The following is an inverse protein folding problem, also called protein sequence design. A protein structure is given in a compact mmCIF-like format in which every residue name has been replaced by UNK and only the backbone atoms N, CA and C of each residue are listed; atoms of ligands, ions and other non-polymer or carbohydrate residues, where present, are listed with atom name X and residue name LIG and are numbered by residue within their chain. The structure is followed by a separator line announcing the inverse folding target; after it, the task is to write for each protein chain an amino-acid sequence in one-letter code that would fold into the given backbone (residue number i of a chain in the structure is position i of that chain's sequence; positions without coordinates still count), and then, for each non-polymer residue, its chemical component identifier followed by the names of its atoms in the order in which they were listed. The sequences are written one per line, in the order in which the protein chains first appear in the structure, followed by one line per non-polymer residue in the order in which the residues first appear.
data_IF_486335998370
#
_entry.id   IF_486335998370
#
_cell.length_a   1.000
_cell.length_b   1.000
_cell.length_c   1.000
_cell.angle_alpha   90.00
_cell.angle_beta   90.00
_cell.angle_gamma   90.00
#
_symmetry.space_group_name_H-M   'P 1'
#
loop_
_entity.id
_entity.type
_entity.pdbx_description
1 polymer ?
#
# COMPACT_ATOMS: atom_id res chain seq x y z
N UNK A 1 -36.81 -10.85 -0.50
CA UNK A 1 -36.38 -11.15 1.04
C UNK A 1 -36.29 -12.49 0.92
N UNK A 2 -34.97 -13.13 1.82
CA UNK A 2 -34.93 -14.84 2.00
C UNK A 2 -36.09 -15.45 2.43
N UNK A 3 -36.57 -16.48 2.19
CA UNK A 3 -37.73 -17.15 2.41
C UNK A 3 -37.51 -17.70 3.77
N UNK A 4 -36.85 -17.76 4.52
CA UNK A 4 -36.42 -17.86 5.89
C UNK A 4 -37.25 -16.83 6.56
N UNK A 5 -37.04 -15.43 6.15
CA UNK A 5 -37.41 -14.46 6.97
C UNK A 5 -38.89 -14.09 6.98
N UNK A 6 -39.66 -14.51 5.49
CA UNK A 6 -40.69 -14.60 5.59
C UNK A 6 -41.53 -15.61 6.22
N UNK A 7 -40.96 -16.65 6.76
CA UNK A 7 -41.46 -18.17 7.58
C UNK A 7 -41.47 -17.38 8.72
N UNK A 8 -40.28 -16.95 9.15
CA UNK A 8 -40.43 -16.48 10.48
C UNK A 8 -41.39 -14.92 11.15
N UNK A 9 -41.26 -14.45 10.30
CA UNK A 9 -42.57 -12.87 10.06
C UNK A 9 -44.00 -14.04 10.52
N UNK A 10 -44.69 -14.61 9.46
CA UNK A 10 -45.06 -14.86 9.64
C UNK A 10 -45.98 -15.95 10.88
N UNK A 11 -44.87 -16.69 11.28
CA UNK A 11 -44.80 -17.45 12.89
C UNK A 11 -45.13 -16.38 14.26
N UNK A 12 -44.56 -15.31 14.06
CA UNK A 12 -44.49 -13.95 15.07
C UNK A 12 -45.58 -13.58 15.09
N UNK A 13 -46.15 -13.08 13.69
CA UNK A 13 -47.41 -12.57 13.55
C UNK A 13 -48.67 -13.50 14.12
N UNK A 14 -48.38 -14.45 13.83
CA UNK A 14 -49.66 -15.64 14.35
C UNK A 14 -49.86 -15.89 15.82
N UNK A 15 -48.53 -15.94 16.31
CA UNK A 15 -48.22 -15.53 18.01
C UNK A 15 -49.04 -14.97 18.05
N UNK A 16 -48.45 -13.54 18.11
CA UNK A 16 -49.00 -12.10 18.18
C UNK A 16 -50.68 -11.85 18.37
N UNK A 17 -51.23 -12.69 16.94
CA UNK A 17 -52.41 -12.75 17.16
C UNK A 17 -53.10 -14.15 18.17
N UNK A 18 -52.42 -14.56 19.09
CA UNK A 18 -52.82 -15.23 20.17
C UNK A 18 -53.55 -16.93 19.53
N UNK A 19 -53.30 -17.29 18.29
CA UNK A 19 -53.16 -18.30 17.65
C UNK A 19 -52.18 -19.61 18.60
N UNK A 20 -52.58 -20.95 19.12
CA UNK A 20 -51.82 -22.12 19.08
C UNK A 20 -50.55 -22.93 18.72
N UNK A 21 -49.44 -22.61 19.05
CA UNK A 21 -48.67 -23.58 18.26
C UNK A 21 -48.76 -24.79 17.62
N UNK A 22 -49.69 -25.58 17.64
CA UNK A 22 -50.33 -26.68 16.26
C UNK A 22 -51.53 -25.91 15.68
N UNK A 23 -52.14 -25.01 15.60
CA UNK A 23 -53.12 -24.55 14.99
C UNK A 23 -51.91 -23.70 13.37
N UNK A 24 -50.70 -23.17 14.23
CA UNK A 24 -50.29 -22.40 13.59
C UNK A 24 -49.17 -23.36 12.55
N UNK A 25 -48.56 -24.79 12.89
CA UNK A 25 -48.33 -25.91 12.17
C UNK A 25 -49.10 -26.22 11.09
N UNK A 26 -50.38 -26.45 11.58
CA UNK A 26 -51.48 -26.80 10.79
C UNK A 26 -52.12 -26.44 9.74
N UNK A 27 -51.67 -24.83 9.48
CA UNK A 27 -52.19 -24.07 8.95
C UNK A 27 -51.39 -23.34 7.76
N UNK A 28 -50.24 -23.07 8.61
CA UNK A 28 -48.75 -22.30 8.05
C UNK A 28 -48.23 -24.04 7.22
N UNK A 29 -47.90 -25.50 7.58
CA UNK A 29 -47.58 -26.59 6.85
C UNK A 29 -46.00 -26.14 7.10
N UNK A 30 -45.30 -25.41 8.34
CA UNK A 30 -44.05 -25.25 8.61
C UNK A 30 -43.49 -26.18 9.20
N UNK A 31 -42.41 -26.73 9.70
CA UNK A 31 -41.69 -27.76 10.25
C UNK A 31 -42.11 -27.50 12.21
N UNK A 32 -42.22 -28.40 12.59
CA UNK A 32 -42.68 -28.48 14.01
C UNK A 32 -41.56 -27.84 14.86
N UNK A 33 -40.09 -28.21 14.43
CA UNK A 33 -39.17 -28.03 15.20
C UNK A 33 -38.98 -26.25 15.01
N UNK A 34 -39.22 -25.51 13.81
CA UNK A 34 -39.30 -24.13 13.48
C UNK A 34 -40.27 -22.93 14.61
N UNK A 35 -41.44 -23.63 14.17
CA UNK A 35 -42.41 -23.39 15.24
C UNK A 35 -42.43 -22.96 16.80
N UNK A 36 -41.93 -24.34 17.03
CA UNK A 36 -41.46 -24.31 18.70
C UNK A 36 -40.20 -23.46 19.19
N UNK A 37 -39.05 -23.63 18.07
CA UNK A 37 -38.10 -22.90 18.27
C UNK A 37 -38.04 -21.26 18.47
N UNK A 38 -39.25 -21.07 17.84
CA UNK A 38 -39.60 -19.50 17.46
C UNK A 38 -40.55 -19.44 18.88
N UNK A 39 -41.55 -19.40 18.96
CA UNK A 39 -42.42 -19.68 20.11
C UNK A 39 -41.91 -19.84 21.13
N UNK A 40 -41.14 -20.40 21.37
CA UNK A 40 -40.29 -20.51 22.74
C UNK A 40 -39.08 -19.31 22.97
N UNK A 41 -38.41 -18.72 22.16
CA UNK A 41 -38.05 -17.48 21.82
C UNK A 41 -39.13 -16.31 22.41
N UNK A 42 -40.41 -16.41 21.32
CA UNK A 42 -41.56 -15.34 22.01
C UNK A 42 -41.58 -15.27 22.94
N UNK A 43 -41.64 -16.46 23.66
CA UNK A 43 -42.52 -16.35 25.29
C UNK A 43 -41.21 -15.43 26.24
N UNK A 44 -39.73 -15.98 26.20
CA UNK A 44 -39.14 -15.85 26.61
C UNK A 44 -38.58 -14.24 26.23
N UNK A 45 -39.46 -13.29 25.39
CA UNK A 45 -39.03 -12.24 25.35
C UNK A 45 -40.09 -11.28 25.50
N UNK A 46 -41.22 -11.84 25.81
CA UNK A 46 -42.97 -11.55 26.29
C UNK A 46 -42.41 -10.71 27.55
N UNK A 47 -41.35 -11.74 28.39
CA UNK A 47 -40.98 -11.42 29.86
C UNK A 47 -39.84 -10.09 29.79
N UNK A 48 -39.14 -9.76 28.82
CA UNK A 48 -38.69 -8.30 28.83
C UNK A 48 -39.55 -7.00 28.26
N UNK A 49 -39.54 -6.14 28.96
CA UNK A 49 -40.28 -5.20 28.84
C UNK A 49 -40.53 -4.40 27.80
N UNK A 50 -39.38 -4.43 27.10
CA UNK A 50 -39.46 -3.90 25.73
C UNK A 50 -38.74 -4.65 24.58
N UNK A 51 -39.26 -5.54 23.78
CA UNK A 51 -39.14 -6.73 23.10
C UNK A 51 -39.91 -6.39 21.27
N UNK A 52 -39.64 -5.73 21.03
CA UNK A 52 -40.45 -6.73 19.52
C UNK A 52 -39.07 -7.89 18.77
N UNK A 53 -39.51 -8.98 19.04
CA UNK A 53 -39.00 -9.84 18.54
C UNK A 53 -38.78 -9.38 16.81
N UNK A 54 -37.50 -9.56 16.55
CA UNK A 54 -37.21 -9.39 14.83
C UNK A 54 -36.81 -10.54 14.21
N UNK A 55 -37.66 -11.03 13.04
CA UNK A 55 -37.65 -12.10 12.09
C UNK A 55 -36.37 -12.49 11.76
N UNK A 56 -35.44 -11.81 11.97
CA UNK A 56 -33.91 -11.94 12.13
C UNK A 56 -33.16 -13.22 12.74
N UNK A 57 -32.91 -14.13 12.18
CA UNK A 57 -31.67 -14.65 13.37
C UNK A 57 -30.61 -13.88 13.69
N UNK A 58 -30.41 -14.31 15.15
CA UNK A 58 -28.94 -13.61 15.95
C UNK A 58 -27.77 -14.84 15.29
N UNK A 59 -27.00 -13.20 14.10
CA UNK A 59 -25.78 -14.41 13.21
C UNK A 59 -24.69 -14.08 14.70
N UNK A 60 -24.01 -14.69 14.64
CA UNK A 60 -22.93 -15.06 15.38
C UNK A 60 -21.77 -13.87 15.49
N UNK A 61 -22.12 -12.81 15.96
CA UNK A 61 -20.86 -11.79 16.03
C UNK A 61 -19.36 -12.13 15.87
N UNK A 62 -19.27 -12.81 14.33
CA UNK A 62 -17.49 -12.85 14.12
C UNK A 62 -16.75 -12.25 14.56
N UNK A 63 -16.71 -10.85 15.26
CA UNK A 63 -16.09 -10.00 15.70
C UNK A 63 -15.37 -9.96 16.97
N UNK A 64 -16.32 -10.91 17.73
CA UNK A 64 -15.74 -11.51 19.08
C UNK A 64 -14.68 -12.52 19.13
N UNK A 65 -14.96 -13.49 18.08
CA UNK A 65 -13.70 -14.66 17.51
C UNK A 65 -12.79 -13.99 17.29
N UNK A 66 -12.44 -12.87 16.51
CA UNK A 66 -11.42 -12.55 16.08
C UNK A 66 -9.95 -12.35 17.29
N UNK A 67 -8.83 -13.02 16.58
CA UNK A 67 -7.60 -13.19 17.10
C UNK A 67 -6.77 -11.61 17.22
N UNK A 68 -7.74 -10.52 16.33
CA UNK A 68 -7.64 -8.64 16.51
C UNK A 68 -8.46 -7.99 17.79
N UNK A 69 -8.26 -8.07 18.95
CA UNK A 69 -8.39 -7.69 20.03
C UNK A 69 -8.31 -5.97 19.98
N UNK A 70 -8.91 -5.28 20.29
CA UNK A 70 -8.35 -3.82 20.95
C UNK A 70 -6.72 -3.84 20.99
N UNK A 71 -6.42 -4.58 22.49
CA UNK A 71 -5.12 -4.08 23.09
C UNK A 71 -4.09 -5.08 22.03
N UNK A 72 -4.69 -5.92 21.24
CA UNK A 72 -3.74 -6.37 20.09
C UNK A 72 -3.70 -5.60 19.05
N UNK A 73 -4.06 -4.27 18.57
CA UNK A 73 -4.36 -3.54 17.42
C UNK A 73 -3.52 -2.08 18.23
N UNK A 74 -3.53 -2.18 19.37
CA UNK A 74 -2.90 -1.18 20.24
C UNK A 74 -1.25 -1.56 20.38
N UNK A 75 -0.93 -2.70 20.79
CA UNK A 75 0.63 -3.02 20.39
C UNK A 75 1.54 -3.00 19.14
N UNK A 76 0.21 -3.40 18.23
CA UNK A 76 0.90 -3.72 16.81
C UNK A 76 1.21 -2.23 16.23
N UNK A 77 1.06 -1.73 16.37
CA UNK A 77 0.48 0.39 15.93
C UNK A 77 1.54 1.10 17.09
N UNK A 78 1.85 0.35 18.08
CA UNK A 78 3.29 1.10 18.66
C UNK A 78 4.17 0.24 18.06
N UNK A 79 4.10 -1.01 17.56
CA UNK A 79 5.49 -1.56 17.86
C UNK A 79 5.74 -1.00 15.64
N UNK A 80 4.83 -0.83 15.24
CA UNK A 80 4.96 0.50 13.77
C UNK A 80 5.54 1.90 14.05
N UNK A 81 4.70 2.47 14.82
CA UNK A 81 5.01 3.63 15.27
C UNK A 81 6.60 4.25 15.63
N UNK A 82 7.15 2.83 16.61
CA UNK A 82 8.20 2.71 16.78
C UNK A 82 9.48 2.61 15.69
N UNK A 83 9.04 1.62 14.90
CA UNK A 83 10.09 1.15 13.65
C UNK A 83 9.22 1.10 12.56
N UNK A 84 8.74 1.57 11.43
CA UNK A 84 8.08 1.42 10.24
C UNK A 84 8.71 0.40 9.16
N UNK A 85 9.80 0.22 9.42
CA UNK A 85 10.58 -0.33 8.09
C UNK A 85 10.52 -2.34 8.80
N UNK A 86 10.14 -2.56 9.94
CA UNK A 86 9.89 -3.78 10.56
C UNK A 86 8.75 -4.44 9.40
N UNK A 87 9.57 -5.53 8.49
CA UNK A 87 8.72 -6.73 7.96
C UNK A 87 7.29 -7.35 8.78
N UNK A 88 6.37 -8.03 8.36
CA UNK A 88 5.10 -8.04 9.28
C UNK A 88 5.63 -9.43 9.48
N UNK A 89 6.42 -10.58 9.05
CA UNK A 89 6.81 -11.70 9.65
C UNK A 89 7.60 -11.14 11.03
N UNK A 90 8.61 -10.75 11.45
CA UNK A 90 8.63 -9.68 12.84
C UNK A 90 8.01 -9.59 13.05
N UNK A 91 7.08 -8.99 12.86
CA UNK A 91 6.25 -8.58 13.73
C UNK A 91 5.01 -9.85 13.92
N UNK A 92 4.87 -10.51 13.25
CA UNK A 92 3.86 -11.72 13.58
C UNK A 92 4.99 -12.61 14.82
N UNK A 93 6.08 -13.10 14.53
CA UNK A 93 7.05 -13.73 15.31
C UNK A 93 6.45 -12.90 17.06
N UNK A 94 7.25 -11.62 17.03
CA UNK A 94 7.00 -10.98 18.53
C UNK A 94 5.68 -10.67 18.66
N UNK A 95 4.45 -11.13 18.03
CA UNK A 95 3.39 -11.12 18.29
C UNK A 95 2.60 -12.46 18.87
N UNK A 96 3.20 -13.43 18.26
CA UNK A 96 3.15 -14.80 18.21
C UNK A 96 2.13 -15.10 17.72
N UNK A 97 1.81 -14.63 16.66
CA UNK A 97 0.52 -14.46 15.60
C UNK A 97 0.82 -14.88 14.35
N UNK A 98 -0.35 -15.58 13.21
CA UNK A 98 0.24 -15.84 11.99
C UNK A 98 0.59 -14.51 11.28
N UNK A 99 1.32 -15.11 10.11
CA UNK A 99 1.53 -13.52 9.21
C UNK A 99 0.29 -12.92 9.01
N UNK A 100 -1.09 -13.54 8.35
CA UNK A 100 -2.12 -13.00 7.72
C UNK A 100 -2.67 -12.35 8.93
N UNK A 101 -2.56 -12.51 10.11
CA UNK A 101 -3.37 -11.68 10.70
C UNK A 101 -3.14 -10.64 11.24
N UNK A 102 -1.25 -10.41 11.06
CA UNK A 102 -1.13 -8.98 10.81
C UNK A 102 -1.08 -8.83 9.74
N UNK A 103 -0.56 -8.94 8.64
CA UNK A 103 -1.70 -8.25 7.34
C UNK A 103 -3.00 -7.51 7.39
N UNK A 104 -3.97 -8.49 7.69
CA UNK A 104 -5.59 -7.79 7.87
C UNK A 104 -5.30 -7.22 8.97
N UNK A 105 -4.60 -7.34 10.42
CA UNK A 105 -4.48 -5.70 11.05
C UNK A 105 -4.40 -4.27 10.42
N UNK A 106 -3.01 -4.78 9.92
CA UNK A 106 -2.53 -3.47 9.19
C UNK A 106 -3.40 -2.97 7.86
N UNK A 107 -3.94 -3.85 7.30
CA UNK A 107 -4.52 -3.15 5.94
C UNK A 107 -6.20 -3.15 6.88
N UNK A 108 -7.02 -3.63 7.06
CA UNK A 108 -8.53 -3.43 7.68
C UNK A 108 -8.68 -2.58 9.02
N UNK A 109 -7.51 -2.57 9.70
CA UNK A 109 -7.91 -1.99 11.47
C UNK A 109 -7.06 -0.50 11.45
N UNK A 110 -5.84 -0.76 10.85
CA UNK A 110 -4.97 0.17 11.05
C UNK A 110 -5.11 1.14 9.19
N UNK A 111 -5.61 0.61 8.39
CA UNK A 111 -5.64 1.17 7.33
C UNK A 111 -4.06 1.70 6.82
N UNK A 112 -3.11 0.41 6.95
CA UNK A 112 -1.83 1.29 6.53
C UNK A 112 -1.80 0.16 5.66
N UNK A 113 -0.47 0.62 4.61
CA UNK A 113 -0.08 0.32 3.40
C UNK A 113 1.35 -0.22 3.36
N UNK A 114 2.11 -1.02 2.59
CA UNK A 114 3.63 -1.09 3.04
C UNK A 114 4.36 -0.66 1.96
N UNK A 115 4.39 0.56 2.07
CA UNK A 115 5.23 0.90 0.52
C UNK A 115 6.68 0.64 0.30
N UNK A 116 7.55 0.96 -1.17
CA UNK A 116 8.52 0.59 -1.13
C UNK A 116 9.26 1.46 -1.09
N UNK A 117 10.64 2.22 -0.57
CA UNK A 117 11.15 3.02 0.07
C UNK A 117 11.86 3.80 -1.42
N UNK A 118 11.29 5.32 -1.19
CA UNK A 118 12.01 5.67 -2.28
C UNK A 118 12.80 6.46 -2.26
N UNK A 119 14.22 5.83 -3.31
CA UNK A 119 15.54 6.94 -3.18
C UNK A 119 15.23 8.15 -4.49
N UNK A 120 15.12 9.18 -4.47
CA UNK A 120 14.95 10.53 -5.04
C UNK A 120 16.35 12.20 -4.82
N UNK A 121 16.51 12.61 -5.58
CA UNK A 121 16.89 13.90 -5.38
C UNK A 121 16.22 14.69 -4.61
N UNK A 122 16.65 15.57 -3.31
CA UNK A 122 16.15 16.33 -2.48
C UNK A 122 16.30 17.64 -3.85
N UNK A 123 15.14 18.28 -3.81
CA UNK A 123 15.17 19.64 -4.72
C UNK A 123 14.26 20.84 -3.98
N UNK A 124 15.20 22.01 -3.60
CA UNK A 124 14.81 23.27 -2.81
C UNK A 124 13.18 23.95 -4.27
N UNK A 125 12.72 24.32 -3.40
CA UNK A 125 11.98 24.96 -4.78
C UNK A 125 12.67 26.06 -5.81
N UNK A 126 14.16 27.08 -5.47
CA UNK A 126 14.57 27.28 -6.14
C UNK A 126 15.34 26.35 -7.50
N UNK A 127 15.52 25.22 -6.77
CA UNK A 127 15.73 24.40 -8.05
C UNK A 127 15.07 23.57 -8.66
N UNK A 128 13.79 23.68 -8.62
CA UNK A 128 12.39 23.34 -9.47
C UNK A 128 12.24 24.56 -10.24
N UNK A 129 12.11 25.88 -10.06
CA UNK A 129 11.85 26.80 -10.77
C UNK A 129 13.05 27.12 -11.94
N UNK A 130 14.21 26.39 -11.54
CA UNK A 130 15.10 26.73 -12.70
C UNK A 130 15.06 25.54 -13.48
N UNK A 131 15.01 24.33 -13.10
CA UNK A 131 15.00 23.53 -13.55
C UNK A 131 13.45 23.56 -14.73
N UNK A 132 12.47 24.33 -14.46
CA UNK A 132 10.98 24.55 -15.08
C UNK A 132 11.59 25.23 -15.90
N UNK A 133 12.17 26.75 -15.89
CA UNK A 133 12.80 27.86 -16.64
C UNK A 133 13.66 27.15 -18.10
N UNK A 134 14.66 25.99 -17.53
CA UNK A 134 15.52 25.17 -18.28
C UNK A 134 14.53 24.65 -19.24
N UNK A 135 13.80 23.88 -18.85
CA UNK A 135 12.78 22.87 -20.19
C UNK A 135 12.36 23.34 -20.86
N UNK A 136 11.23 24.86 -20.97
CA UNK A 136 10.60 25.84 -21.40
C UNK A 136 11.53 26.26 -22.21
N UNK A 137 13.02 27.02 -22.60
CA UNK A 137 13.99 27.21 -23.05
C UNK A 137 14.13 26.02 -24.03
N UNK A 138 14.76 24.78 -23.32
CA UNK A 138 14.97 23.63 -24.13
C UNK A 138 13.29 23.19 -25.02
N UNK A 139 12.22 23.24 -24.88
CA UNK A 139 11.34 23.00 -25.94
C UNK A 139 11.17 24.35 -26.75
N UNK A 140 11.20 25.28 -26.38
CA UNK A 140 11.15 26.20 -27.34
C UNK A 140 12.38 25.83 -28.24
N UNK A 141 13.65 25.81 -27.94
CA UNK A 141 15.20 25.29 -28.86
C UNK A 141 14.55 24.06 -29.81
N UNK A 142 13.71 23.47 -29.02
CA UNK A 142 13.61 21.63 -29.50
C UNK A 142 12.63 21.93 -31.09
N UNK A 143 11.65 22.85 -30.51
CA UNK A 143 10.23 23.30 -31.43
C UNK A 143 10.83 23.81 -33.12
N UNK A 144 11.83 24.87 -32.32
CA UNK A 144 12.55 25.16 -34.13
C UNK A 144 13.07 23.91 -34.48
N UNK A 145 13.56 23.22 -35.44
CA UNK A 145 13.97 22.55 -35.97
C UNK A 145 15.32 22.90 -36.69
N UNK A 146 16.72 23.22 -35.69
CA UNK A 146 17.50 23.68 -36.82
C UNK A 146 17.81 22.36 -37.52
N UNK A 147 17.54 22.53 -38.57
CA UNK A 147 18.00 21.25 -39.69
C UNK A 147 19.62 21.66 -39.51
N UNK A 148 20.15 20.62 -39.33
CA UNK A 148 21.83 20.36 -39.27
C UNK A 148 22.21 20.78 -38.35
N UNK A 149 21.44 20.43 -36.86
CA UNK A 149 22.29 20.46 -35.35
C UNK A 149 22.42 18.84 -34.66
N UNK A 150 23.64 18.25 -34.80
CA UNK A 150 23.73 17.20 -34.42
C UNK A 150 23.99 17.15 -32.90
N UNK A 151 23.32 16.41 -31.75
CA UNK A 151 23.23 16.76 -30.23
C UNK A 151 23.74 15.96 -29.96
N UNK A 152 25.08 16.39 -29.19
CA UNK A 152 26.07 15.11 -28.28
C UNK A 152 25.37 14.98 -26.63
N UNK A 153 24.98 13.84 -26.28
CA UNK A 153 24.31 13.24 -24.60
C UNK A 153 25.81 12.85 -24.50
N UNK A 154 26.27 13.52 -23.17
CA UNK A 154 27.13 13.29 -22.74
C UNK A 154 26.78 12.72 -20.70
N UNK A 155 26.88 11.54 -20.35
CA UNK A 155 26.80 11.19 -19.05
C UNK A 155 28.58 10.96 -18.51
N UNK A 156 28.43 11.12 -17.17
CA UNK A 156 29.23 10.68 -16.05
C UNK A 156 29.14 9.97 -15.21
N UNK A 157 29.17 8.52 -15.29
CA UNK A 157 28.34 7.64 -14.30
C UNK A 157 29.42 7.20 -13.42
N UNK A 158 29.13 6.91 -12.30
CA UNK A 158 30.40 6.33 -11.08
C UNK A 158 29.78 5.56 -10.68
N UNK A 159 30.45 4.00 -11.00
CA UNK A 159 29.51 2.78 -10.48
C UNK A 159 30.61 2.40 -8.96
N UNK A 160 29.33 2.79 -7.82
CA UNK A 160 29.54 2.65 -6.36
C UNK A 160 29.36 1.66 -6.07
N UNK A 161 30.17 1.19 -4.97
CA UNK A 161 30.06 -0.06 -4.21
C UNK A 161 29.30 -0.20 -3.00
N UNK A 162 28.32 1.19 -3.18
CA UNK A 162 27.17 1.48 -2.01
C UNK A 162 26.51 -0.12 -1.72
N UNK A 163 26.18 -0.32 -0.76
CA UNK A 163 25.02 -1.01 -0.28
C UNK A 163 23.44 -0.95 -1.14
N UNK A 164 23.23 -1.92 -1.89
CA UNK A 164 22.07 -1.92 -2.55
C UNK A 164 20.60 -1.66 -1.68
N UNK A 165 20.37 -1.03 -1.88
CA UNK A 165 18.70 -0.82 -1.14
C UNK A 165 17.40 -2.28 -1.84
N UNK A 166 17.63 -3.39 -0.69
CA UNK A 166 17.06 -4.17 -1.21
C UNK A 166 15.28 -4.20 -1.33
N UNK A 167 14.75 -3.82 -2.77
CA UNK A 167 13.69 -3.34 -2.72
C UNK A 167 12.40 -4.52 -2.51
N UNK A 168 12.63 -5.69 -2.13
CA UNK A 168 11.52 -6.14 -1.35
C UNK A 168 11.41 -6.67 -0.02
N UNK A 169 12.52 -5.97 0.45
CA UNK A 169 12.96 -6.64 2.11
C UNK A 169 13.04 -4.81 2.74
N UNK A 170 13.04 -3.50 2.44
CA UNK A 170 13.31 -2.61 2.51
C UNK A 170 11.90 -1.43 1.94
N UNK A 171 11.00 -2.20 3.11
CA UNK A 171 9.67 -1.41 2.75
C UNK A 171 9.49 -0.71 3.95
N UNK A 172 8.67 0.22 3.70
CA UNK A 172 7.82 1.23 5.03
C UNK A 172 6.36 0.61 5.43
N UNK A 173 5.90 0.71 6.40
CA UNK A 173 4.78 0.98 6.61
C UNK A 173 4.33 1.74 7.09
N UNK A 174 3.30 2.52 6.47
CA UNK A 174 2.56 3.48 6.90
C UNK A 174 1.20 3.88 6.39
N UNK A 175 0.58 5.03 6.29
CA UNK A 175 -0.92 5.04 6.01
C UNK A 175 -1.06 6.06 5.00
N UNK A 176 0.21 7.07 4.60
CA UNK A 176 0.11 7.86 3.15
C UNK A 176 1.55 7.46 2.82
N UNK A 177 1.60 7.41 1.49
CA UNK A 177 2.86 7.56 0.47
C UNK A 177 4.17 8.21 0.75
N UNK A 178 3.41 9.60 1.51
CA UNK A 178 4.20 11.03 1.82
C UNK A 178 5.03 10.71 2.99
N UNK A 179 4.22 10.11 3.85
CA UNK A 179 5.28 9.60 5.41
C UNK A 179 6.79 8.58 4.96
N UNK A 180 6.96 8.57 3.94
CA UNK A 180 7.81 7.19 3.68
C UNK A 180 9.30 7.98 3.53
N UNK A 181 10.07 7.89 4.22
CA UNK A 181 11.18 8.19 4.41
C UNK A 181 11.99 8.68 2.91
N UNK A 182 12.68 9.43 2.50
CA UNK A 182 13.52 9.21 1.50
C UNK A 182 14.99 9.36 1.93
N UNK A 183 15.42 7.69 1.49
CA UNK A 183 17.00 7.85 1.69
C UNK A 183 17.92 8.24 1.01
N UNK A 184 18.27 8.83 1.97
CA UNK A 184 20.39 9.56 1.25
C UNK A 184 20.92 8.94 0.81
N UNK A 185 22.14 9.01 -0.49
CA UNK A 185 23.07 8.14 -0.85
C UNK A 185 24.16 8.74 -0.03
N UNK A 186 25.24 8.01 0.32
CA UNK A 186 26.67 9.00 0.11
C UNK A 186 26.94 9.65 -0.70
N UNK A 187 27.84 10.93 -0.71
CA UNK A 187 27.65 11.76 -1.53
C UNK A 187 29.26 11.44 -2.39
N UNK A 188 29.62 10.70 -2.13
CA UNK A 188 31.15 10.36 -2.76
C UNK A 188 31.67 8.83 -2.10
N UNK A 189 31.13 7.76 -2.40
CA UNK A 189 31.49 6.23 -2.01
C UNK A 189 32.51 5.88 -3.54
N UNK A 190 33.28 4.60 -2.83
CA UNK A 190 34.25 4.63 -3.94
C UNK A 190 33.66 3.81 -5.03
N UNK A 191 34.07 4.02 -6.37
CA UNK A 191 33.58 3.83 -7.51
C UNK A 191 34.72 3.82 -8.43
N UNK A 192 34.04 3.81 -10.09
CA UNK A 192 34.90 3.64 -11.06
C UNK A 192 33.73 4.75 -11.84
N UNK A 193 34.37 5.79 -12.26
CA UNK A 193 34.15 6.86 -12.98
C UNK A 193 34.86 6.28 -14.34
N UNK A 194 33.07 6.49 -14.96
CA UNK A 194 33.25 6.08 -16.60
C UNK A 194 32.32 7.19 -17.41
N UNK A 195 32.92 7.87 -18.78
CA UNK A 195 32.17 8.91 -19.32
C UNK A 195 31.56 8.23 -20.67
N UNK A 196 30.46 8.14 -20.95
CA UNK A 196 29.88 7.58 -22.41
C UNK A 196 29.17 8.93 -22.76
N UNK A 197 29.31 8.73 -23.94
CA UNK A 197 28.81 10.19 -25.11
C UNK A 197 28.35 9.56 -26.65
N UNK A 198 27.00 9.80 -26.52
CA UNK A 198 25.86 9.51 -27.62
C UNK A 198 25.69 10.83 -28.87
N UNK A 199 26.14 10.32 -29.68
CA UNK A 199 25.45 11.90 -31.22
C UNK A 199 24.05 11.23 -31.33
N UNK A 200 23.05 11.97 -31.65
CA UNK A 200 21.39 12.41 -31.83
C UNK A 200 21.53 11.54 -33.19
N UNK A 201 22.36 10.84 -34.26
CA UNK A 201 22.62 10.67 -35.10
C UNK A 201 23.01 8.93 -34.88
N UNK A 202 23.04 8.38 -33.49
CA UNK A 202 23.29 7.17 -33.33
C UNK A 202 25.24 6.84 -33.26
N UNK A 203 25.96 7.92 -33.15
CA UNK A 203 27.50 7.39 -32.87
C UNK A 203 27.16 7.48 -31.85
N UNK A 204 28.07 6.23 -31.10
CA UNK A 204 28.34 5.86 -29.57
C UNK A 204 29.55 6.00 -29.95
N UNK A 205 30.04 6.61 -28.69
CA UNK A 205 31.54 6.59 -28.07
C UNK A 205 32.44 5.60 -27.47
N UNK A 206 32.96 4.50 -27.30
CA UNK A 206 33.62 3.76 -26.47
C UNK A 206 33.82 3.99 -25.11
N UNK A 207 33.10 3.67 -24.22
CA UNK A 207 33.26 3.94 -22.51
C UNK A 207 34.90 4.27 -22.23
N UNK A 208 34.97 5.52 -21.65
CA UNK A 208 36.04 6.11 -21.18
C UNK A 208 36.27 5.74 -19.43
N UNK A 209 37.06 5.24 -19.25
CA UNK A 209 37.27 4.85 -17.82
C UNK A 209 38.44 5.75 -17.48
N UNK A 210 37.83 6.90 -16.66
CA UNK A 210 39.25 7.77 -15.87
C UNK A 210 39.74 7.11 -14.82
N UNK A 211 40.90 7.35 -14.94
CA UNK A 211 42.16 7.04 -13.85
C UNK A 211 41.68 6.99 -12.61
N UNK A 212 41.88 7.51 -11.26
CA UNK A 212 41.64 7.00 -9.93
C UNK A 212 42.44 8.52 -9.88
N UNK A 213 41.26 9.74 -9.65
CA UNK A 213 41.83 11.16 -9.23
C UNK A 213 42.05 12.17 -10.95
N UNK A 214 41.78 11.51 -12.08
CA UNK A 214 41.43 11.94 -12.91
C UNK A 214 39.84 13.11 -13.28
N UNK A 215 39.63 14.06 -13.30
CA UNK A 215 38.13 14.78 -13.68
C UNK A 215 37.81 15.18 -14.53
N UNK A 216 36.94 15.31 -15.16
CA UNK A 216 36.63 16.18 -16.43
C UNK A 216 36.42 17.71 -15.79
N UNK A 217 37.49 18.42 -16.16
CA UNK A 217 37.42 19.73 -15.45
C UNK A 217 36.25 20.53 -16.63
N UNK A 218 35.76 21.86 -15.97
CA UNK A 218 34.87 22.36 -16.83
C UNK A 218 35.62 23.14 -18.10
N UNK A 219 36.88 23.22 -17.99
CA UNK A 219 37.68 23.84 -19.00
C UNK A 219 38.42 23.00 -19.67
N UNK A 220 38.36 21.64 -20.66
CA UNK A 220 39.06 21.06 -21.23
C UNK A 220 38.46 21.65 -22.83
N UNK A 221 39.82 22.50 -23.00
CA UNK A 221 39.91 23.07 -24.34
C UNK A 221 40.21 21.59 -25.29
N UNK A 222 39.06 21.20 -26.09
CA UNK A 222 39.26 19.93 -26.80
C UNK A 222 39.92 20.54 -28.30
N UNK A 223 41.30 20.55 -27.78
CA UNK A 223 42.29 20.48 -28.77
C UNK A 223 42.16 19.12 -29.27
N UNK A 224 42.04 19.09 -30.59
CA UNK A 224 42.09 18.06 -31.73
C UNK A 224 42.38 16.61 -31.01
N UNK A 225 41.84 15.58 -30.75
CA UNK A 225 41.68 14.54 -31.35
C UNK A 225 41.40 14.23 -32.49
N UNK A 226 42.51 14.37 -33.55
CA UNK A 226 42.40 13.79 -34.89
C UNK A 226 41.78 12.24 -34.89
N UNK A 227 40.41 11.88 -35.55
CA UNK A 227 40.31 10.98 -35.76
C UNK A 227 40.63 10.41 -36.83
N UNK A 228 41.37 8.84 -36.84
CA UNK A 228 41.55 7.97 -37.25
C UNK A 228 40.60 7.28 -37.57
#
# INVERSE_FOLDING_TARGET
MSSELERRTAIIVALRCGHGDKEIIDFLKFPKATVYSIAKSFKESEDIEEGFLTPERKTPDRSQVRKRSADFIDRLQTMINNDPSVPKSTLAERLNVHRITVLHAIHEDLRCNSYVLRVRQMLSDAMKKKRLERCELLITSLKHRAVGRTKFFSDEKIFCVDAKINRQNDRWIASDRDEVPIIGRTKFPAGVHVLEVMSSEGDIMPPHFFAKGQMSTRRSTWTSCRLW
#
